data_IF_747410703210
#
_entry.id   IF_747410703210
#
_cell.length_a   1.000
_cell.length_b   1.000
_cell.length_c   1.000
_cell.angle_alpha   90.00
_cell.angle_beta   90.00
_cell.angle_gamma   90.00
#
_symmetry.space_group_name_H-M   'P 1'
#
loop_
_entity.id
_entity.type
_entity.pdbx_description
1 polymer ?
#
# COMPACT_ATOMS: atom_id res chain seq x y z
N UNK A 1 -12.02 -4.97 1.99
CA UNK A 1 -11.14 -4.41 1.33
C UNK A 1 -10.26 -3.45 1.95
N UNK A 2 -8.92 -3.49 2.03
CA UNK A 2 -7.87 -2.67 2.45
C UNK A 2 -8.56 -1.62 1.99
N UNK A 3 -8.89 0.20 2.66
CA UNK A 3 -9.23 1.10 2.33
C UNK A 3 -8.54 2.30 2.73
N UNK A 4 -8.38 3.18 1.10
CA UNK A 4 -7.27 4.54 1.74
C UNK A 4 -8.22 5.71 1.96
N UNK A 5 -9.21 5.30 0.88
CA UNK A 5 -10.12 6.31 -0.18
C UNK A 5 -9.60 7.26 -1.40
N UNK A 6 -8.55 6.51 -1.49
CA UNK A 6 -7.15 6.98 -2.90
C UNK A 6 -7.95 6.16 -4.28
N UNK A 7 -8.13 6.58 -5.23
CA UNK A 7 -8.50 6.32 -6.51
C UNK A 7 -8.69 4.58 -6.24
N UNK A 8 -7.55 4.35 -6.22
CA UNK A 8 -7.10 2.49 -6.22
C UNK A 8 -7.94 1.68 -5.82
N UNK A 9 -7.96 2.13 -4.23
CA UNK A 9 -8.66 1.14 -3.08
C UNK A 9 -10.51 1.53 -3.80
N UNK A 10 -10.55 2.72 -3.78
CA UNK A 10 -12.14 3.00 -4.20
C UNK A 10 -12.69 2.27 -5.87
N UNK A 11 -11.67 2.26 -6.63
CA UNK A 11 -11.82 1.46 -7.89
C UNK A 11 -12.17 0.01 -7.51
N UNK A 12 -11.53 -0.39 -6.58
CA UNK A 12 -11.56 -2.07 -6.57
C UNK A 12 -12.74 -2.17 -5.72
N UNK A 13 -12.68 -1.74 -4.75
CA UNK A 13 -14.14 -1.67 -3.96
C UNK A 13 -15.77 -1.26 -4.61
N UNK A 14 -15.69 -0.40 -5.83
CA UNK A 14 -16.52 -0.42 -6.86
C UNK A 14 -16.75 -1.41 -7.14
N UNK A 15 -16.12 -1.89 -7.97
CA UNK A 15 -15.77 -3.06 -8.83
C UNK A 15 -16.66 -4.17 -8.07
N UNK A 16 -16.21 -4.48 -6.99
CA UNK A 16 -16.83 -5.06 -5.99
C UNK A 16 -18.35 -5.55 -6.01
N UNK A 17 -18.38 -4.05 -5.87
CA UNK A 17 -19.83 -3.98 -5.29
C UNK A 17 -21.13 -3.75 -6.32
N UNK A 18 -20.11 -3.41 -7.59
CA UNK A 18 -21.10 -3.52 -8.76
C UNK A 18 -21.17 -4.72 -9.33
N UNK A 19 -20.53 -5.94 -8.89
CA UNK A 19 -20.88 -7.19 -8.41
C UNK A 19 -21.65 -7.62 -7.70
N UNK A 20 -22.12 -6.96 -6.81
CA UNK A 20 -23.17 -7.00 -5.79
C UNK A 20 -22.60 -7.89 -4.42
N UNK A 21 -20.97 -7.72 -4.40
CA UNK A 21 -20.23 -8.15 -3.29
C UNK A 21 -21.20 -6.79 -1.90
N UNK A 22 -21.02 -8.00 -1.08
CA UNK A 22 -21.33 -7.23 0.22
C UNK A 22 -19.81 -6.93 0.62
N UNK A 23 -19.41 -5.78 1.31
CA UNK A 23 -18.25 -5.17 1.39
C UNK A 23 -17.97 -5.04 2.78
N UNK A 24 -16.42 -5.26 3.48
CA UNK A 24 -16.49 -4.93 4.87
C UNK A 24 -15.14 -3.90 4.31
N UNK A 25 -14.98 -2.88 4.54
CA UNK A 25 -13.86 -1.81 4.59
C UNK A 25 -13.18 -2.15 5.85
N UNK A 26 -11.95 -1.87 5.90
CA UNK A 26 -10.83 -1.93 6.53
C UNK A 26 -9.99 -0.10 6.08
N UNK A 27 -9.87 0.26 7.46
CA UNK A 27 -8.73 1.60 7.40
C UNK A 27 -7.81 1.24 8.69
N UNK A 28 -7.12 2.28 8.63
CA UNK A 28 -6.02 2.98 9.95
C UNK A 28 -5.98 3.97 10.36
N UNK A 29 -5.61 4.53 11.79
CA UNK A 29 -5.21 5.67 11.81
C UNK A 29 -4.25 5.62 12.81
N UNK A 30 -3.33 6.37 13.45
CA UNK A 30 -2.46 6.43 14.53
C UNK A 30 -2.67 6.83 15.75
N UNK A 31 -3.21 6.29 16.72
CA UNK A 31 -3.26 6.85 18.22
C UNK A 31 -4.84 7.08 18.00
N UNK A 32 -5.47 7.48 17.46
CA UNK A 32 -6.58 8.02 17.50
C UNK A 32 -6.91 9.00 16.22
N UNK A 33 -5.55 9.38 15.89
CA UNK A 33 -5.28 10.41 14.98
C UNK A 33 -6.28 10.12 13.95
N UNK A 34 -6.86 11.27 13.68
CA UNK A 34 -7.57 10.76 11.53
C UNK A 34 -5.98 11.22 10.87
N UNK A 35 -5.71 10.61 10.20
CA UNK A 35 -5.25 10.66 8.90
C UNK A 35 -6.10 11.00 7.52
N UNK A 36 -5.75 11.71 6.87
CA UNK A 36 -6.69 12.15 5.26
C UNK A 36 -6.66 10.54 4.79
N UNK A 37 -6.31 9.96 4.94
CA UNK A 37 -6.77 8.05 4.73
C UNK A 37 -7.54 7.73 5.23
N UNK A 38 -8.05 8.30 6.28
CA UNK A 38 -9.41 7.26 7.60
C UNK A 38 -10.31 8.17 7.21
N UNK A 39 -10.44 9.65 7.20
CA UNK A 39 -11.09 10.58 6.50
C UNK A 39 -11.84 10.59 5.04
N UNK A 40 -11.10 9.85 4.03
CA UNK A 40 -11.24 9.88 2.78
C UNK A 40 -12.26 8.08 3.02
N UNK A 41 -11.67 7.49 3.56
CA UNK A 41 -12.50 5.87 3.71
C UNK A 41 -13.59 6.33 4.44
N UNK A 42 -13.58 6.81 5.35
CA UNK A 42 -15.09 7.06 6.24
C UNK A 42 -16.36 7.93 5.38
N UNK A 43 -15.53 9.19 4.39
CA UNK A 43 -16.47 9.84 3.09
C UNK A 43 -16.68 8.45 2.47
N UNK A 44 -16.16 7.61 1.53
CA UNK A 44 -16.85 7.23 0.88
C UNK A 44 -17.72 6.24 1.12
N UNK A 45 -17.07 5.19 2.55
CA UNK A 45 -17.93 4.23 3.12
C UNK A 45 -19.48 4.67 3.06
N UNK A 46 -19.56 5.89 3.60
CA UNK A 46 -20.73 6.52 3.58
C UNK A 46 -21.50 6.84 2.76
N UNK A 47 -21.06 7.38 1.43
CA UNK A 47 -21.44 7.73 0.11
C UNK A 47 -22.40 6.32 -0.19
N UNK A 48 -21.48 5.24 -0.18
CA UNK A 48 -21.84 3.80 -0.77
C UNK A 48 -22.34 2.66 0.01
N UNK A 49 -22.93 3.29 1.56
CA UNK A 49 -22.69 2.70 2.50
C UNK A 49 -22.68 1.69 2.74
N UNK A 50 -21.24 1.43 2.61
CA UNK A 50 -20.32 -0.09 2.81
C UNK A 50 -19.78 0.61 4.38
N UNK A 51 -19.47 -0.98 4.73
CA UNK A 51 -19.14 -0.84 6.79
C UNK A 51 -17.89 -0.52 6.29
N UNK A 52 -17.54 0.52 7.46
CA UNK A 52 -16.26 0.72 7.68
C UNK A 52 -15.63 0.54 9.35
N UNK A 53 -14.48 -0.39 9.07
CA UNK A 53 -13.47 -0.55 10.26
C UNK A 53 -12.37 0.09 10.46
N UNK A 54 -12.47 1.20 11.14
CA UNK A 54 -11.37 2.04 11.46
C UNK A 54 -10.75 1.38 12.87
N UNK A 55 -9.42 0.80 12.72
CA UNK A 55 -8.30 0.16 12.97
C UNK A 55 -7.40 1.30 14.29
N UNK A 56 -7.67 1.55 15.43
CA UNK A 56 -6.33 2.41 16.04
C UNK A 56 -4.93 1.34 16.43
N UNK A 57 -4.28 2.23 15.38
CA UNK A 57 -2.85 1.80 15.35
C UNK A 57 -2.28 1.97 16.74
N UNK A 58 -1.51 1.51 17.90
CA UNK A 58 -1.07 1.80 18.79
C UNK A 58 0.53 2.49 17.99
N UNK A 59 1.64 3.12 19.18
CA UNK A 59 2.71 3.76 19.13
C UNK A 59 3.80 3.00 20.14
N UNK A 60 2.82 2.38 21.23
CA UNK A 60 3.62 2.32 22.18
C UNK A 60 4.66 0.59 22.50
N UNK A 61 4.32 0.11 21.36
CA UNK A 61 5.02 -1.14 20.85
C UNK A 61 5.97 -1.20 19.72
N UNK A 62 6.45 0.02 19.28
CA UNK A 62 6.89 0.20 17.82
C UNK A 62 8.14 -0.42 18.05
N UNK A 63 9.04 -0.70 18.91
CA UNK A 63 10.45 -1.14 18.90
C UNK A 63 9.89 -2.72 18.54
N UNK A 64 9.22 -3.45 19.11
CA UNK A 64 9.15 -4.83 19.26
C UNK A 64 7.88 -5.20 17.72
N UNK A 65 7.34 -4.16 17.49
CA UNK A 65 6.75 -3.79 16.18
C UNK A 65 7.93 -4.40 14.72
N UNK A 66 8.81 -3.52 15.36
CA UNK A 66 9.90 -3.17 14.19
C UNK A 66 10.53 -4.69 14.27
N UNK A 67 11.04 -5.24 15.39
CA UNK A 67 11.51 -6.89 14.97
C UNK A 67 10.60 -7.29 14.27
N UNK A 68 9.31 -7.23 14.89
CA UNK A 68 8.33 -8.55 14.18
C UNK A 68 7.76 -7.97 12.61
N UNK A 69 8.50 -6.89 11.93
CA UNK A 69 8.62 -6.65 10.65
C UNK A 69 9.86 -7.35 9.87
N UNK A 70 11.09 -6.92 10.86
CA UNK A 70 11.83 -7.69 10.12
C UNK A 70 12.03 -9.18 10.50
N UNK A 71 12.05 -9.73 10.87
CA UNK A 71 12.03 -11.46 11.40
C UNK A 71 10.94 -11.84 11.11
N UNK A 72 9.52 -11.28 11.75
CA UNK A 72 8.34 -12.29 10.94
C UNK A 72 8.17 -11.91 9.59
N UNK A 73 7.93 -10.84 9.12
CA UNK A 73 6.98 -10.32 7.50
C UNK A 73 8.69 -9.71 6.74
N UNK A 74 9.69 -9.97 6.95
CA UNK A 74 10.80 -10.29 6.10
C UNK A 74 11.37 -8.92 5.51
N UNK A 75 10.86 -7.28 6.23
CA UNK A 75 11.00 -6.21 5.72
C UNK A 75 12.23 -5.61 5.67
N UNK A 76 13.20 -5.91 4.66
CA UNK A 76 14.12 -5.54 4.02
C UNK A 76 14.70 -3.87 3.89
N UNK A 77 13.62 -3.24 3.76
CA UNK A 77 13.97 -1.77 3.51
C UNK A 77 12.74 -0.94 3.93
N UNK A 78 13.21 0.59 4.14
CA UNK A 78 12.65 1.71 4.86
C UNK A 78 11.17 1.48 4.31
N UNK A 79 10.71 1.47 3.15
CA UNK A 79 9.40 1.45 2.85
C UNK A 79 8.46 0.36 3.22
N UNK A 80 9.28 -1.19 3.42
CA UNK A 80 8.81 -2.58 3.70
C UNK A 80 8.23 -2.00 5.21
N UNK A 81 8.98 -1.74 5.77
CA UNK A 81 8.72 -1.09 7.27
C UNK A 81 7.23 -0.26 7.33
N UNK A 82 7.71 0.51 7.14
CA UNK A 82 6.45 1.93 6.76
C UNK A 82 5.31 1.55 6.24
N UNK A 83 5.14 0.98 5.18
CA UNK A 83 4.09 0.36 4.87
C UNK A 83 3.68 -1.01 5.02
N UNK A 84 4.26 -1.80 5.95
CA UNK A 84 3.37 -2.69 6.79
C UNK A 84 3.10 -2.75 8.22
N UNK A 85 3.69 -1.33 9.24
CA UNK A 85 3.83 -1.39 10.02
C UNK A 85 2.38 -1.18 10.46
N UNK A 86 1.16 -0.24 9.89
CA UNK A 86 -0.06 -0.65 10.74
C UNK A 86 -0.84 -1.77 10.60
N UNK A 87 -0.80 -2.58 9.10
CA UNK A 87 -1.32 -3.93 8.72
C UNK A 87 -0.89 -4.92 10.23
N UNK A 88 0.15 -4.72 10.52
CA UNK A 88 0.28 -5.18 11.92
C UNK A 88 -1.27 -5.64 12.88
N UNK A 89 -1.90 -4.47 12.90
CA UNK A 89 -3.09 -4.45 13.57
C UNK A 89 -4.54 -4.76 13.04
N UNK A 90 -3.84 -4.19 11.46
CA UNK A 90 -5.13 -4.27 10.59
C UNK A 90 -5.47 -5.50 10.14
N UNK A 91 -4.70 -6.11 10.27
CA UNK A 91 -5.07 -8.06 9.95
C UNK A 91 -5.94 -8.62 10.68
N UNK A 92 -5.36 -8.50 11.77
CA UNK A 92 -5.84 -9.14 12.85
C UNK A 92 -7.49 -8.98 13.05
N UNK A 93 -8.30 -7.69 12.76
CA UNK A 93 -9.46 -7.84 12.98
C UNK A 93 -10.56 -7.68 11.73
N UNK A 94 -9.35 -8.43 10.47
CA UNK A 94 -10.17 -9.13 9.44
C UNK A 94 -10.70 -10.63 9.72
N UNK A 95 -11.72 -10.80 9.05
CA UNK A 95 -12.63 -11.88 9.68
C UNK A 95 -12.54 -12.67 8.17
N UNK A 96 -12.83 -12.08 6.86
CA UNK A 96 -12.83 -12.49 5.58
C UNK A 96 -12.02 -13.47 5.02
N UNK A 97 -12.53 -14.01 4.12
CA UNK A 97 -11.41 -15.09 3.45
C UNK A 97 -10.50 -14.46 2.37
N UNK A 98 -11.16 -13.19 1.64
CA UNK A 98 -10.52 -12.84 0.57
C UNK A 98 -10.34 -11.37 1.42
N UNK A 99 -9.10 -10.64 1.10
CA UNK A 99 -8.48 -9.37 1.11
C UNK A 99 -8.14 -8.78 0.22
N UNK A 100 -8.78 -7.92 -0.27
CA UNK A 100 -9.24 -7.11 -2.00
C UNK A 100 -7.89 -5.66 -1.42
N UNK A 101 -6.97 -5.25 -2.30
CA UNK A 101 -6.24 -4.40 -1.95
C UNK A 101 -6.03 -3.84 -3.57
N UNK A 102 -5.94 -2.35 -3.74
CA UNK A 102 -5.73 -1.48 -4.99
C UNK A 102 -4.19 -1.31 -5.44
N UNK A 103 -2.79 -2.36 -4.40
CA UNK A 103 -1.80 -2.52 -4.44
C UNK A 103 -1.58 -2.84 -6.27
N UNK A 104 0.09 -2.29 -6.31
CA UNK A 104 0.12 -2.18 -7.48
C UNK A 104 0.36 -0.95 -8.69
N UNK A 105 -1.27 -0.55 -8.46
CA UNK A 105 -1.94 0.41 -9.36
C UNK A 105 -1.07 1.49 -9.67
N UNK A 106 -0.44 2.15 -8.86
CA UNK A 106 0.58 3.35 -9.60
C UNK A 106 1.96 2.92 -10.05
N UNK A 107 2.17 1.94 -9.75
CA UNK A 107 3.45 0.94 -10.56
C UNK A 107 2.70 0.78 -12.23
N UNK A 108 1.91 0.39 -12.09
CA UNK A 108 0.89 -0.04 -13.81
C UNK A 108 0.80 1.09 -14.12
N UNK A 109 -0.17 2.09 -13.71
CA UNK A 109 -0.02 3.06 -14.62
C UNK A 109 0.89 4.15 -14.45
N UNK A 110 1.77 3.67 -13.94
CA UNK A 110 2.88 4.72 -14.34
C UNK A 110 3.45 6.20 -13.45
N UNK A 111 2.57 6.10 -12.10
CA UNK A 111 2.42 7.78 -11.31
C UNK A 111 2.95 7.35 -10.37
N UNK A 112 4.13 6.17 -10.38
CA UNK A 112 4.54 6.29 -9.18
C UNK A 112 6.30 7.05 -9.25
N UNK A 113 6.74 7.66 -8.13
CA UNK A 113 8.27 8.93 -8.69
C UNK A 113 9.05 8.24 -9.58
N UNK A 114 9.67 6.66 -9.47
CA UNK A 114 10.10 6.31 -10.08
C UNK A 114 9.94 5.79 -12.02
N UNK A 115 8.66 6.14 -12.21
CA UNK A 115 7.96 5.84 -13.49
C UNK A 115 7.74 7.56 -14.11
N UNK A 116 7.37 8.18 -12.88
CA UNK A 116 7.55 9.64 -13.78
C UNK A 116 8.33 10.33 -14.07
N UNK A 117 9.74 9.94 -13.72
CA UNK A 117 10.82 10.28 -14.43
C UNK A 117 10.93 9.78 -15.85
N UNK A 118 10.67 8.96 -16.19
CA UNK A 118 10.31 8.38 -17.72
C UNK A 118 9.15 8.57 -18.34
N UNK A 119 9.04 10.26 -18.44
CA UNK A 119 8.57 10.90 -19.62
C UNK A 119 8.12 9.97 -20.26
N UNK A 120 9.08 9.36 -20.87
CA UNK A 120 8.77 8.21 -22.23
C UNK A 120 8.60 6.43 -22.02
N UNK A 121 7.33 6.12 -21.52
CA UNK A 121 7.33 4.92 -21.24
C UNK A 121 7.21 4.51 -22.47
N UNK A 122 8.07 3.55 -22.68
CA UNK A 122 8.25 2.60 -24.05
C UNK A 122 7.27 1.42 -23.83
N UNK A 123 6.86 0.28 -24.50
CA UNK A 123 6.26 -0.75 -23.59
C UNK A 123 7.15 -1.38 -23.28
N UNK A 124 8.48 -1.17 -23.32
CA UNK A 124 10.02 -2.18 -23.07
C UNK A 124 10.01 -1.60 -21.73
N UNK A 125 9.93 -0.67 -21.78
CA UNK A 125 10.19 -0.03 -20.20
C UNK A 125 9.45 0.06 -19.71
N UNK A 126 8.06 -0.12 -19.66
CA UNK A 126 6.85 -0.13 -18.39
C UNK A 126 7.02 -1.77 -18.43
N UNK A 127 7.06 -2.76 -19.41
CA UNK A 127 7.17 -4.31 -19.08
C UNK A 127 8.92 -4.48 -18.45
N UNK A 128 9.95 -4.00 -18.27
CA UNK A 128 10.88 -3.75 -17.62
C UNK A 128 10.58 -3.80 -16.29
N UNK A 129 10.28 -2.52 -16.05
CA UNK A 129 9.50 -1.70 -14.91
C UNK A 129 8.69 -2.90 -14.03
N UNK A 130 7.89 -3.74 -14.44
CA UNK A 130 6.50 -3.97 -14.03
C UNK A 130 7.12 -5.59 -13.22
N UNK A 131 7.85 -6.29 -14.43
CA UNK A 131 9.21 -7.21 -14.35
C UNK A 131 9.95 -7.65 -13.14
N UNK A 132 10.46 -6.05 -13.08
CA UNK A 132 11.81 -5.89 -11.92
C UNK A 132 11.18 -5.90 -10.39
N UNK A 133 9.72 -5.04 -10.17
CA UNK A 133 9.28 -4.33 -8.95
C UNK A 133 8.35 -4.95 -8.34
N UNK A 134 7.08 -5.60 -9.69
CA UNK A 134 5.88 -6.47 -9.40
C UNK A 134 6.30 -7.88 -9.46
N UNK A 135 6.76 -8.02 -10.19
CA UNK A 135 6.51 -9.73 -10.92
C UNK A 135 5.70 -9.80 -11.84
N UNK A 136 4.99 -11.01 -12.31
CA UNK A 136 4.14 -11.81 -12.46
C UNK A 136 3.47 -12.38 -11.52
N UNK A 137 1.96 -12.97 -11.09
CA UNK A 137 1.46 -13.63 -10.52
C UNK A 137 1.19 -14.72 -11.47
N UNK A 138 1.44 -15.91 -11.66
CA UNK A 138 0.97 -17.56 -12.08
C UNK A 138 0.00 -17.75 -11.32
N UNK A 139 -1.04 -17.53 -12.45
CA UNK A 139 -2.25 -17.77 -11.51
C UNK A 139 -2.05 -18.90 -11.23
N UNK A 140 -1.97 -20.60 -11.86
CA UNK A 140 -1.73 -21.45 -11.96
C UNK A 140 -0.94 -21.88 -10.49
N UNK A 141 0.23 -21.38 -9.90
CA UNK A 141 0.57 -21.38 -8.77
C UNK A 141 0.56 -20.58 -7.22
N UNK A 142 -0.14 -19.56 -8.20
CA UNK A 142 -0.61 -17.90 -6.99
C UNK A 142 0.55 -17.95 -6.64
N UNK A 143 1.63 -17.72 -7.60
CA UNK A 143 3.23 -17.54 -6.92
C UNK A 143 3.88 -16.32 -7.96
N UNK A 144 4.32 -15.80 -7.19
CA UNK A 144 5.13 -14.49 -8.06
C UNK A 144 6.11 -14.90 -8.61
N UNK A 145 6.67 -14.47 -9.64
CA UNK A 145 8.22 -14.62 -10.66
C UNK A 145 9.05 -13.99 -9.88
N UNK A 146 8.86 -13.13 -9.12
CA UNK A 146 9.75 -12.07 -8.46
C UNK A 146 9.66 -12.57 -6.90
N UNK A 147 11.21 -13.13 -6.29
CA UNK A 147 10.67 -13.77 -4.77
C UNK A 147 10.66 -12.54 -3.56
N UNK A 148 10.69 -11.24 -4.43
CA UNK A 148 10.38 -10.24 -3.65
C UNK A 148 9.71 -8.94 -4.24
N UNK A 149 8.55 -9.05 -4.83
CA UNK A 149 8.32 -8.03 -5.23
C UNK A 149 7.28 -6.91 -4.35
N UNK A 150 8.15 -5.23 -4.53
CA UNK A 150 8.02 -4.42 -3.72
C UNK A 150 6.84 -3.92 -2.80
N UNK A 151 6.91 -4.66 -1.57
CA UNK A 151 5.53 -4.87 -0.46
C UNK A 151 4.44 -5.71 -0.71
N UNK A 152 4.48 -6.49 -1.53
CA UNK A 152 3.19 -7.31 -1.90
C UNK A 152 3.36 -8.47 -0.71
N UNK A 153 4.76 -8.97 -0.81
CA UNK A 153 5.11 -10.15 -0.02
C UNK A 153 4.89 -10.12 1.61
N UNK A 154 4.79 -8.94 2.13
CA UNK A 154 4.40 -8.38 3.19
C UNK A 154 3.54 -8.58 3.79
N UNK A 155 2.59 -7.67 2.82
CA UNK A 155 0.72 -8.37 2.60
C UNK A 155 0.15 -9.70 2.61
N UNK A 156 1.03 -10.63 1.37
CA UNK A 156 0.98 -12.26 1.27
C UNK A 156 0.81 -12.42 2.82
N UNK A 157 2.08 -12.32 3.37
CA UNK A 157 2.51 -12.71 4.68
C UNK A 157 1.35 -12.74 5.88
N UNK A 158 0.81 -11.60 6.17
CA UNK A 158 0.27 -10.75 6.52
C UNK A 158 -1.34 -11.63 6.96
N UNK A 159 -1.55 -11.63 5.54
CA UNK A 159 -3.03 -12.23 5.12
C UNK A 159 -2.89 -14.26 5.31
N UNK A 160 -2.14 -14.71 4.98
CA UNK A 160 -1.65 -16.21 5.36
C UNK A 160 -1.54 -15.92 7.01
N UNK A 161 -1.60 -15.10 7.59
CA UNK A 161 -0.91 -15.04 9.10
C UNK A 161 -2.36 -15.28 9.70
N UNK A 162 -3.65 -14.86 9.00
CA UNK A 162 -5.02 -14.93 9.26
C UNK A 162 -5.80 -15.39 8.80
N UNK A 163 -5.20 -17.07 8.12
CA UNK A 163 -5.97 -17.81 6.89
C UNK A 163 -6.66 -17.07 5.49
N UNK A 164 -6.40 -15.69 5.77
CA UNK A 164 -6.97 -15.17 4.42
C UNK A 164 -6.24 -15.02 3.05
N UNK A 165 -6.67 -14.89 1.86
CA UNK A 165 -5.80 -14.78 0.91
C UNK A 165 -6.12 -13.55 0.37
N UNK A 166 -5.06 -12.82 0.14
CA UNK A 166 -4.83 -11.67 -0.85
C UNK A 166 -4.90 -11.86 -1.99
N UNK A 167 -5.88 -10.82 -2.61
CA UNK A 167 -6.51 -10.15 -3.86
C UNK A 167 -6.20 -8.70 -4.42
N UNK A 168 -5.24 -8.98 -5.10
CA UNK A 168 -4.44 -7.77 -5.84
C UNK A 168 -4.89 -7.64 -7.07
N UNK A 169 -6.34 -7.07 -7.69
CA UNK A 169 -6.62 -7.20 -9.34
C UNK A 169 -5.90 -6.35 -9.85
N UNK A 170 -5.09 -5.64 -9.56
CA UNK A 170 -3.93 -4.90 -10.69
C UNK A 170 -2.81 -5.47 -11.30
N UNK A 171 -2.15 -6.62 -10.44
CA UNK A 171 -1.18 -7.28 -10.94
C UNK A 171 -1.97 -8.62 -11.62
N UNK A 172 -3.02 -8.77 -11.75
CA UNK A 172 -3.63 -9.92 -13.02
C UNK A 172 -3.46 -10.05 -14.13
N UNK A 173 -3.24 -10.94 -14.86
CA UNK A 173 -2.59 -11.17 -16.13
C UNK A 173 -3.37 -10.31 -17.22
N UNK A 174 -4.62 -10.25 -16.77
CA UNK A 174 -5.89 -9.53 -18.29
C UNK A 174 -5.40 -8.09 -17.58
N UNK A 175 -5.24 -7.79 -16.76
CA UNK A 175 -4.87 -6.11 -16.57
C UNK A 175 -3.75 -6.11 -16.73
N UNK A 176 -2.83 -6.72 -16.60
CA UNK A 176 -1.05 -6.76 -18.00
C UNK A 176 -1.22 -6.61 -19.06
N UNK A 177 -1.89 -7.32 -19.78
CA UNK A 177 -2.52 -7.87 -20.94
C UNK A 177 -3.04 -6.65 -21.78
N UNK A 178 -3.90 -5.84 -20.90
CA UNK A 178 -4.23 -4.80 -21.58
C UNK A 178 -3.86 -3.11 -21.62
N UNK A 179 -2.40 -3.22 -20.12
CA UNK A 179 -2.14 -2.44 -19.88
C UNK A 179 -0.94 -2.15 -21.06
N UNK A 180 -0.33 -3.12 -21.29
CA UNK A 180 0.82 -3.11 -22.62
C UNK A 180 0.43 -2.58 -23.40
N UNK A 181 -0.75 -2.16 -23.78
CA UNK A 181 -1.06 -2.27 -25.49
C UNK A 181 -1.36 -0.90 -25.40
N UNK A 182 -1.04 -0.13 -24.21
CA UNK A 182 -1.31 1.43 -24.60
C UNK A 182 -0.20 1.95 -23.56
N UNK A 183 0.06 3.41 -24.37
CA UNK A 183 1.45 4.45 -23.86
C UNK A 183 0.94 5.05 -22.25
N UNK A 184 1.82 5.54 -21.62
CA UNK A 184 1.54 6.67 -20.61
C UNK A 184 0.86 7.64 -20.56
N UNK A 185 0.22 7.98 -21.74
CA UNK A 185 -0.41 9.27 -21.98
C UNK A 185 -1.85 8.99 -22.01
N UNK A 186 -2.14 7.68 -22.55
CA UNK A 186 -3.55 6.78 -22.35
C UNK A 186 -3.89 6.80 -21.07
N UNK A 187 -3.05 6.68 -19.91
CA UNK A 187 -3.21 6.61 -18.61
C UNK A 187 -3.31 7.82 -18.12
N UNK A 188 -2.17 8.68 -18.28
CA UNK A 188 -2.67 9.82 -17.14
C UNK A 188 -2.71 11.42 -18.13
N UNK A 189 -3.09 11.39 -19.14
CA UNK A 189 -3.62 12.62 -19.84
C UNK A 189 -5.32 12.39 -19.70
N UNK A 190 -5.81 13.48 -20.30
CA UNK A 190 -5.80 14.93 -19.50
C UNK A 190 -5.40 14.86 -17.87
N UNK A 191 -5.96 13.59 -17.01
CA UNK A 191 -5.63 13.28 -15.92
C UNK A 191 -4.60 12.17 -15.17
N UNK A 192 -4.10 12.24 -14.45
CA UNK A 192 -3.55 10.94 -13.92
C UNK A 192 -4.99 9.59 -13.33
N UNK A 193 -4.43 8.30 -14.27
CA UNK A 193 -5.48 7.26 -14.03
C UNK A 193 -6.90 7.83 -14.80
N UNK A 194 -6.85 8.67 -16.07
CA UNK A 194 -8.00 8.77 -16.48
C UNK A 194 -9.18 7.58 -16.79
N UNK A 195 -8.47 6.15 -17.26
CA UNK A 195 -9.26 5.05 -17.86
C UNK A 195 -10.13 4.50 -16.14
N UNK A 196 -9.36 4.59 -15.27
CA UNK A 196 -9.95 4.15 -13.83
C UNK A 196 -11.64 5.06 -13.95
N UNK A 197 -11.71 6.72 -14.29
CA UNK A 197 -12.67 6.96 -13.65
C UNK A 197 -13.79 7.31 -14.84
N UNK A 198 -13.08 6.91 -16.60
CA UNK A 198 -13.81 6.60 -17.25
C UNK A 198 -14.97 4.94 -17.06
N UNK A 199 -13.76 4.15 -16.29
CA UNK A 199 -14.56 2.93 -16.14
C UNK A 199 -15.21 2.62 -14.93
N UNK A 200 -15.34 3.50 -14.12
CA UNK A 200 -15.81 3.83 -13.07
C UNK A 200 -16.40 5.46 -12.69
N UNK A 201 -17.50 5.76 -13.32
CA UNK A 201 -17.95 7.09 -13.25
C UNK A 201 -18.63 7.38 -11.68
N UNK A 202 -18.59 6.47 -11.17
CA UNK A 202 -19.25 6.78 -9.21
C UNK A 202 -17.45 7.28 -8.80
N UNK A 203 -16.44 7.31 -9.18
CA UNK A 203 -15.29 8.02 -8.27
C UNK A 203 -15.39 9.21 -8.42
N UNK A 204 -16.40 9.79 -9.42
CA UNK A 204 -16.50 11.47 -9.57
C UNK A 204 -17.51 11.94 -8.57
N UNK A 205 -18.08 11.18 -7.73
CA UNK A 205 -18.96 11.69 -7.11
C UNK A 205 -18.48 11.46 -5.66
N UNK A 206 -17.28 11.22 -5.39
CA UNK A 206 -16.52 11.36 -4.32
C UNK A 206 -15.57 12.59 -4.61
N UNK A 207 -15.67 13.74 -3.69
CA UNK A 207 -14.52 14.30 -3.69
C UNK A 207 -12.75 13.68 -3.99
N UNK A 208 -12.26 14.15 -5.06
CA UNK A 208 -10.95 13.88 -5.13
C UNK A 208 -10.02 14.83 -4.66
N UNK A 209 -8.89 13.72 -3.75
CA UNK A 209 -7.88 14.07 -3.04
C UNK A 209 -6.49 14.06 -3.56
N UNK A 210 -5.52 14.95 -3.40
CA UNK A 210 -4.42 14.93 -3.84
C UNK A 210 -3.74 13.79 -3.64
N UNK A 211 -2.59 12.93 -3.88
CA UNK A 211 -2.34 11.90 -3.93
C UNK A 211 -1.05 11.83 -3.13
N UNK A 212 -1.39 11.01 -1.83
CA UNK A 212 -0.35 10.73 -0.82
C UNK A 212 0.26 9.28 -0.65
N UNK A 213 1.24 8.87 0.10
CA UNK A 213 1.57 7.64 0.07
C UNK A 213 1.22 7.62 1.31
N UNK A 214 0.84 6.27 1.46
CA UNK A 214 -0.25 6.12 3.24
C UNK A 214 0.68 6.15 4.28
N UNK A 215 2.32 5.85 4.26
CA UNK A 215 3.02 6.52 5.51
C UNK A 215 3.36 7.59 5.69
N UNK A 216 3.21 8.30 4.91
CA UNK A 216 3.41 9.87 5.14
C UNK A 216 2.07 10.59 5.34
N UNK A 217 0.67 9.60 4.79
CA UNK A 217 -0.46 10.49 5.80
C UNK A 217 -0.61 10.28 6.64
N UNK A 218 0.00 9.60 7.17
CA UNK A 218 -0.37 9.10 8.27
C UNK A 218 1.12 9.33 9.64
N UNK A 219 1.61 9.90 9.17
CA UNK A 219 3.44 10.25 9.72
C UNK A 219 4.01 9.23 10.13
N UNK A 220 4.26 8.05 9.53
CA UNK A 220 4.79 6.66 10.04
C UNK A 220 6.32 7.04 10.44
N UNK A 221 6.88 7.41 9.20
CA UNK A 221 8.14 7.58 9.54
C UNK A 221 8.46 8.06 10.44
N UNK A 222 8.13 9.43 11.13
CA UNK A 222 8.54 10.06 12.38
C UNK A 222 8.38 9.16 13.52
N UNK A 223 7.58 8.02 13.75
CA UNK A 223 7.66 7.22 14.87
C UNK A 223 8.45 6.51 15.10
N UNK A 224 9.31 5.88 13.80
CA UNK A 224 10.40 4.77 13.63
C UNK A 224 12.13 6.05 13.69
N UNK A 225 11.87 6.99 13.42
CA UNK A 225 12.53 8.04 13.69
C UNK A 225 13.27 8.10 15.49
N UNK A 226 12.12 8.59 15.89
CA UNK A 226 12.09 8.76 16.95
C UNK A 226 12.99 7.02 17.97
N UNK A 227 12.58 6.09 17.55
CA UNK A 227 13.19 5.07 18.39
C UNK A 227 14.83 5.06 18.19
N UNK A 228 15.24 6.03 17.13
CA UNK A 228 16.60 6.01 17.22
C UNK A 228 17.22 6.97 18.74
N UNK A 229 16.44 8.18 18.75
CA UNK A 229 16.61 8.52 19.78
C UNK A 229 15.96 8.44 21.08
N UNK A 230 15.44 7.20 21.63
CA UNK A 230 15.31 6.49 22.76
C UNK A 230 16.07 6.08 23.84
N UNK A 231 16.54 6.80 24.93
CA UNK A 231 16.97 6.30 25.80
C UNK A 231 16.54 4.78 26.38
N UNK A 232 15.01 4.75 26.56
CA UNK A 232 14.35 3.58 26.85
C UNK A 232 14.41 2.37 26.12
N UNK A 233 14.86 2.31 25.18
CA UNK A 233 14.58 1.33 24.11
C UNK A 233 15.78 0.03 25.11
N UNK A 234 15.36 -1.09 25.21
CA UNK A 234 16.01 -2.56 25.52
C UNK A 234 17.49 -1.95 25.19
N UNK A 235 18.30 -2.31 26.10
CA UNK A 235 20.05 -1.91 25.71
C UNK A 235 20.29 -3.05 24.78
N UNK A 236 19.86 -4.38 25.00
CA UNK A 236 20.05 -5.26 24.55
C UNK A 236 19.60 -5.36 22.63
N UNK A 237 18.57 -4.82 23.01
CA UNK A 237 18.30 -4.59 21.24
C UNK A 237 18.76 -3.36 20.49
N UNK A 238 19.15 -2.21 21.30
CA UNK A 238 19.55 -1.10 20.88
C UNK A 238 20.38 -1.31 19.70
N UNK A 239 21.41 -1.96 19.83
CA UNK A 239 22.88 -2.19 18.72
C UNK A 239 22.10 -2.96 17.63
N UNK A 240 21.55 -3.64 17.36
CA UNK A 240 20.63 -4.03 16.44
C UNK A 240 19.76 -3.31 15.59
N UNK A 241 19.24 -2.58 16.38
CA UNK A 241 18.16 -2.01 16.30
C UNK A 241 19.11 -0.64 15.05
N UNK A 242 19.81 0.04 15.64
CA UNK A 242 21.10 1.11 15.34
C UNK A 242 21.21 0.51 14.06
N UNK A 243 22.00 -1.01 13.81
CA UNK A 243 22.54 -0.99 12.48
C UNK A 243 21.72 -1.35 11.49
N UNK A 244 20.45 -1.58 11.58
CA UNK A 244 19.43 -2.18 10.89
C UNK A 244 18.72 -1.09 10.68
N UNK A 245 18.78 0.34 11.30
CA UNK A 245 17.84 1.50 10.88
C UNK A 245 19.20 2.58 10.24
N UNK A 246 20.18 2.53 10.42
CA UNK A 246 20.90 3.54 10.24
C UNK A 246 20.96 3.72 8.24
N UNK A 247 20.95 2.77 7.66
CA UNK A 247 20.62 3.32 6.67
C UNK A 247 19.78 3.39 5.80
N UNK A 248 18.22 3.60 6.52
CA UNK A 248 16.80 3.65 6.51
C UNK A 248 16.30 4.92 6.79
N UNK A 249 16.99 5.13 8.14
CA UNK A 249 16.66 6.59 8.78
C UNK A 249 17.68 7.03 9.06
N UNK A 250 18.76 8.08 8.33
CA UNK A 250 19.75 8.75 8.56
C UNK A 250 19.24 10.04 9.58
N UNK A 251 20.38 10.19 10.81
CA UNK A 251 20.03 10.94 11.53
C UNK A 251 20.50 12.81 11.04
N UNK A 252 20.38 12.81 10.04
CA UNK A 252 21.00 14.35 9.56
C UNK A 252 20.36 14.99 8.76
N UNK A 253 19.01 14.14 7.38
CA UNK A 253 18.67 14.95 7.32
C UNK A 253 16.81 14.51 6.30
N UNK A 254 15.67 15.30 7.07
CA UNK A 254 14.76 14.85 6.83
C UNK A 254 14.00 15.32 5.19
N UNK A 255 15.11 15.98 4.44
CA UNK A 255 15.26 16.41 3.26
C UNK A 255 15.41 15.26 2.16
N UNK A 256 16.22 14.03 2.34
CA UNK A 256 16.41 13.21 1.56
C UNK A 256 15.63 11.87 1.92
N UNK A 257 14.18 12.35 2.32
CA UNK A 257 13.42 11.39 2.48
C UNK A 257 12.45 11.19 1.20
N UNK A 258 12.76 12.45 0.84
CA UNK A 258 11.84 12.70 -0.48
C UNK A 258 12.08 12.96 -2.08
N UNK A 259 13.54 12.37 -2.08
CA UNK A 259 13.89 11.73 -2.99
C UNK A 259 13.44 10.50 -3.86
#
# INVERSE_FOLDING_TARGET
VLMSGGTDSLSIAIAAHDLGKKLNCYTFRIKGIDSPDSLASEKACQHFNWNLNIIDVPIDNIENDFFTLINKYQCRKKTHVECTFPFLYVYPNIREKYVLTGWAADGYYGVSKRANIHFKHTKELIDEFRRKYFGQLDQNTQKFTVDNPVGIKQQMLLSESINSVLVAPYVDKKVWDWMIQHDWKYFNKPYQKAPIFEAFPKLKEIKKRDHLNLQLAANIPSYFEKLLDNDKINIHNRGRMIDLMRDWYPTSNLEDFFI
#
